data_IF_836381712641
#
_entry.id   IF_836381712641
#
_cell.length_a   1.000
_cell.length_b   1.000
_cell.length_c   1.000
_cell.angle_alpha   90.00
_cell.angle_beta   90.00
_cell.angle_gamma   90.00
#
_symmetry.space_group_name_H-M   'P 1'
#
loop_
_entity.id
_entity.type
_entity.pdbx_description
1 polymer ?
#
# COMPACT_ATOMS: atom_id res chain seq x y z
N UNK A 1 -11.52 12.37 16.60
CA UNK A 1 -11.32 11.00 16.75
C UNK A 1 -11.68 10.10 15.74
N UNK A 2 -11.14 9.65 14.94
CA UNK A 2 -11.62 8.35 14.21
C UNK A 2 -11.45 7.44 15.51
N UNK A 3 -12.60 6.03 15.35
CA UNK A 3 -12.21 5.28 16.62
C UNK A 3 -11.09 4.18 15.73
N UNK A 4 -10.41 3.61 17.15
CA UNK A 4 -9.10 2.60 16.32
C UNK A 4 -9.37 1.74 15.33
N UNK A 5 -10.76 1.22 15.46
CA UNK A 5 -11.42 0.40 14.40
C UNK A 5 -11.40 0.70 13.20
N UNK A 6 -11.92 2.07 13.01
CA UNK A 6 -12.15 2.81 12.01
C UNK A 6 -10.92 3.21 11.26
N UNK A 7 -9.68 3.41 12.02
CA UNK A 7 -8.37 3.57 11.25
C UNK A 7 -7.56 2.27 11.01
N UNK A 8 -8.17 1.12 11.58
CA UNK A 8 -7.38 -0.08 11.25
C UNK A 8 -7.99 -1.16 10.03
N UNK A 9 -9.60 -0.62 9.98
CA UNK A 9 -10.47 -0.68 8.70
C UNK A 9 -9.44 0.37 7.17
N UNK A 10 -10.16 1.20 7.43
CA UNK A 10 -9.51 2.12 6.76
C UNK A 10 -7.84 2.13 6.26
N UNK A 11 -7.17 1.27 6.90
CA UNK A 11 -5.54 1.31 6.77
C UNK A 11 -5.42 -0.03 5.63
N UNK A 12 -6.42 -0.82 6.50
CA UNK A 12 -6.49 -2.29 5.74
C UNK A 12 -6.59 -2.51 4.52
N UNK A 13 -8.33 -1.41 4.13
CA UNK A 13 -9.00 -1.31 3.21
C UNK A 13 -8.06 -0.80 2.36
N UNK A 14 -7.18 0.02 2.34
CA UNK A 14 -6.18 1.00 1.70
C UNK A 14 -4.97 -0.08 1.31
N UNK A 15 -4.32 -0.54 1.86
CA UNK A 15 -3.42 -1.93 1.81
C UNK A 15 -3.61 -2.69 0.77
N UNK A 16 -4.84 -3.51 1.20
CA UNK A 16 -5.29 -4.48 -0.02
C UNK A 16 -5.05 -4.04 -1.18
N UNK A 17 -5.99 -2.35 -1.48
CA UNK A 17 -6.38 -1.89 -2.59
C UNK A 17 -4.72 -1.62 -3.48
N UNK A 18 -3.75 -1.25 -2.64
CA UNK A 18 -2.42 -0.97 -3.10
C UNK A 18 -1.75 -1.85 -3.64
N UNK A 19 -2.09 -3.49 -3.07
CA UNK A 19 -1.07 -4.33 -3.41
C UNK A 19 -2.08 -5.22 -4.42
N UNK A 20 -3.11 -4.85 -4.41
CA UNK A 20 -4.02 -5.08 -6.09
C UNK A 20 -3.78 -4.47 -6.86
N UNK A 21 -3.25 -2.90 -6.99
CA UNK A 21 -2.91 -2.56 -8.29
C UNK A 21 -1.58 -2.64 -8.73
N UNK A 22 -0.61 -3.25 -7.84
CA UNK A 22 0.73 -3.63 -7.87
C UNK A 22 0.47 -5.17 -8.62
N UNK A 23 -0.21 -6.08 -8.11
CA UNK A 23 -0.25 -7.40 -8.98
C UNK A 23 -1.06 -7.27 -9.96
N UNK A 24 -2.21 -6.13 -10.72
CA UNK A 24 -2.71 -6.28 -12.02
C UNK A 24 -1.35 -5.49 -12.94
N UNK A 25 -0.56 -4.96 -12.61
CA UNK A 25 0.52 -4.27 -13.28
C UNK A 25 1.40 -5.32 -13.21
N UNK A 26 1.54 -6.22 -12.64
CA UNK A 26 2.37 -7.54 -13.16
C UNK A 26 2.03 -8.24 -14.13
N UNK A 27 0.48 -8.12 -14.26
CA UNK A 27 0.21 -8.67 -15.43
C UNK A 27 -0.17 -8.31 -16.51
N UNK A 28 0.40 -7.15 -16.83
CA UNK A 28 0.66 -5.97 -18.21
C UNK A 28 1.44 -6.44 -19.18
N UNK A 29 0.68 -6.98 -19.68
CA UNK A 29 1.60 -7.49 -20.89
C UNK A 29 3.07 -7.02 -21.63
N UNK A 30 2.99 -5.26 -21.48
CA UNK A 30 3.93 -4.80 -21.74
C UNK A 30 5.18 -4.27 -20.97
N UNK A 31 5.12 -4.66 -19.22
CA UNK A 31 5.66 -4.72 -18.05
C UNK A 31 6.77 -6.04 -17.91
N UNK A 32 7.80 -5.93 -17.97
CA UNK A 32 8.96 -7.03 -17.46
C UNK A 32 8.97 -7.07 -15.75
N UNK A 33 9.36 -8.33 -15.75
CA UNK A 33 9.89 -8.64 -14.25
C UNK A 33 11.01 -7.65 -13.71
N UNK A 34 11.54 -6.82 -14.42
CA UNK A 34 12.70 -5.87 -13.99
C UNK A 34 11.89 -4.79 -13.63
N UNK A 35 11.43 -4.25 -14.75
CA UNK A 35 10.27 -2.98 -14.70
C UNK A 35 9.24 -2.89 -13.55
N UNK A 36 8.46 -4.07 -12.54
CA UNK A 36 7.65 -4.25 -11.82
C UNK A 36 8.46 -3.86 -10.35
N UNK A 37 9.32 -4.30 -10.07
CA UNK A 37 10.48 -4.11 -9.12
C UNK A 37 10.75 -2.62 -8.42
N UNK A 38 10.41 -1.92 -8.75
CA UNK A 38 10.44 0.05 -8.81
C UNK A 38 9.27 0.03 -8.14
N UNK A 39 8.07 -0.75 -8.61
CA UNK A 39 6.68 -0.63 -8.63
C UNK A 39 6.43 -1.36 -6.85
N UNK A 40 6.82 -2.66 -7.09
CA UNK A 40 6.93 -3.27 -5.72
C UNK A 40 7.58 -2.39 -4.67
N UNK A 41 8.54 -2.03 -4.62
CA UNK A 41 9.32 -1.08 -3.93
C UNK A 41 8.69 0.08 -3.28
N UNK A 42 7.99 1.08 -4.32
CA UNK A 42 7.26 2.31 -4.06
C UNK A 42 6.21 1.71 -3.36
N UNK A 43 5.44 0.84 -3.52
CA UNK A 43 4.63 0.51 -3.30
C UNK A 43 4.58 -0.13 -1.49
N UNK A 44 5.61 -0.74 -1.30
CA UNK A 44 6.03 -1.22 0.09
C UNK A 44 6.15 -0.20 0.92
N UNK A 45 6.83 0.94 0.74
CA UNK A 45 7.27 2.42 1.12
C UNK A 45 5.97 2.93 1.30
N UNK A 46 5.07 3.23 0.44
CA UNK A 46 4.17 3.98 0.85
C UNK A 46 2.97 3.14 1.67
N UNK A 47 3.07 1.65 1.98
CA UNK A 47 1.87 1.14 2.58
C UNK A 47 2.72 1.44 4.06
N UNK A 48 4.02 1.42 4.17
CA UNK A 48 4.42 1.66 5.19
C UNK A 48 4.58 2.83 5.85
N UNK A 49 4.34 3.64 5.31
CA UNK A 49 4.11 5.12 5.52
C UNK A 49 3.00 5.62 5.69
N UNK A 50 2.28 5.17 5.14
CA UNK A 50 0.68 4.58 5.40
C UNK A 50 0.22 4.51 7.17
N UNK A 51 0.92 3.52 7.19
CA UNK A 51 0.74 2.73 8.68
C UNK A 51 1.12 3.40 9.40
N UNK A 52 2.70 3.63 9.24
CA UNK A 52 3.46 5.20 10.58
C UNK A 52 2.49 6.09 11.00
N UNK A 53 2.08 6.52 9.64
CA UNK A 53 0.98 7.82 10.14
C UNK A 53 -0.80 7.49 10.59
N UNK A 54 -1.04 6.41 10.19
CA UNK A 54 -2.08 5.91 10.91
C UNK A 54 -2.24 5.79 12.27
N UNK A 55 -0.65 5.10 12.87
CA UNK A 55 -0.34 4.34 14.27
C UNK A 55 0.27 5.12 15.04
N UNK A 56 1.80 5.40 14.37
CA UNK A 56 2.69 5.69 15.19
C UNK A 56 2.92 6.90 15.03
N UNK A 57 2.32 8.13 14.53
CA UNK A 57 2.12 9.63 14.30
C UNK A 57 1.73 10.32 15.12
N UNK A 58 2.03 10.11 16.70
CA UNK A 58 1.50 10.78 17.39
C UNK A 58 1.50 12.30 17.59
N UNK A 59 0.94 12.73 16.91
CA UNK A 59 0.35 14.33 16.71
C UNK A 59 -1.37 14.61 17.82
#
# INVERSE_FOLDING_TARGET
MLNKITTLLGTSLAAAFLIGLATTLTRSSMIGFFDVLPVYILMAIAIFMMVYEAFFDKK
#
